data_IF_146860380446
#
_entry.id   IF_146860380446
#
_cell.length_a   1.000
_cell.length_b   1.000
_cell.length_c   1.000
_cell.angle_alpha   90.00
_cell.angle_beta   90.00
_cell.angle_gamma   90.00
#
_symmetry.space_group_name_H-M   'P 1'
#
loop_
_entity.id
_entity.type
_entity.pdbx_description
1 polymer ?
#
# COMPACT_ATOMS: atom_id res chain seq x y z
N UNK A 1 19.63 -3.67 -6.56
CA UNK A 1 18.85 -4.65 -7.86
C UNK A 1 18.58 -3.12 -8.40
N UNK A 2 18.74 -2.90 -9.70
CA UNK A 2 18.51 -1.51 -10.11
C UNK A 2 18.10 -1.56 -11.58
N UNK A 3 17.27 -2.10 -12.04
CA UNK A 3 16.73 -2.96 -13.30
C UNK A 3 14.69 -2.80 -13.48
N UNK A 4 14.82 -2.29 -14.56
CA UNK A 4 13.19 -2.01 -14.92
C UNK A 4 12.37 -3.43 -15.60
N UNK A 5 11.43 -3.69 -14.49
CA UNK A 5 10.95 -4.89 -14.58
C UNK A 5 10.84 -5.54 -16.23
N UNK A 6 10.99 -6.69 -16.32
CA UNK A 6 10.66 -7.44 -18.05
C UNK A 6 9.54 -7.01 -18.77
N UNK A 7 8.36 -7.29 -17.70
CA UNK A 7 6.95 -6.56 -17.96
C UNK A 7 6.91 -5.36 -18.71
N UNK A 8 7.78 -4.42 -18.17
CA UNK A 8 8.11 -2.62 -18.36
C UNK A 8 8.57 -2.22 -19.29
N UNK A 9 9.98 -3.09 -18.73
CA UNK A 9 11.50 -3.19 -20.32
C UNK A 9 10.96 -3.26 -21.55
N UNK A 10 10.28 -3.86 -21.57
CA UNK A 10 9.65 -4.21 -23.28
C UNK A 10 8.44 -3.55 -23.81
N UNK A 11 7.86 -2.95 -23.13
CA UNK A 11 6.86 -2.33 -23.13
C UNK A 11 6.95 -1.10 -23.54
N UNK A 12 6.79 -0.08 -25.09
CA UNK A 12 6.91 0.79 -25.42
C UNK A 12 6.02 2.18 -24.74
N UNK A 13 4.46 1.21 -24.67
CA UNK A 13 3.49 2.20 -24.55
C UNK A 13 3.59 2.58 -23.03
N UNK A 14 3.94 1.84 -21.98
CA UNK A 14 4.51 1.71 -20.53
C UNK A 14 5.82 2.26 -19.77
N UNK A 15 6.46 1.82 -21.04
CA UNK A 15 8.08 2.42 -19.99
C UNK A 15 8.37 3.88 -19.91
N UNK A 16 7.85 4.59 -20.53
CA UNK A 16 7.82 6.03 -20.13
C UNK A 16 7.28 6.65 -19.14
N UNK A 17 6.59 5.93 -18.44
CA UNK A 17 5.50 6.31 -17.30
C UNK A 17 5.71 5.23 -15.84
N UNK A 18 6.49 4.31 -16.33
CA UNK A 18 6.76 3.04 -14.76
C UNK A 18 8.24 2.87 -15.03
N UNK A 19 8.98 3.80 -15.47
CA UNK A 19 10.60 3.88 -15.62
C UNK A 19 11.03 3.60 -14.14
N UNK A 20 11.33 2.62 -13.80
CA UNK A 20 11.80 2.16 -12.06
C UNK A 20 10.69 2.29 -11.56
N UNK A 21 9.53 2.70 -11.52
CA UNK A 21 8.49 1.60 -10.76
C UNK A 21 8.79 0.39 -10.15
N UNK A 22 8.77 0.69 -8.76
CA UNK A 22 9.07 -0.73 -8.07
C UNK A 22 7.92 -1.84 -7.76
N UNK A 23 6.39 -1.57 -8.24
CA UNK A 23 5.13 -2.21 -7.82
C UNK A 23 4.22 -1.02 -8.11
N UNK A 24 2.73 -1.72 -7.25
CA UNK A 24 1.80 -0.44 -7.34
C UNK A 24 1.30 -1.41 -5.52
N UNK A 25 1.13 0.48 -4.57
CA UNK A 25 0.32 0.45 -3.49
C UNK A 25 -1.60 0.63 -3.62
N UNK A 26 -1.84 0.15 -2.77
CA UNK A 26 -3.52 0.11 -2.48
C UNK A 26 -4.12 -0.07 -1.17
N UNK A 27 -4.57 0.26 -1.15
CA UNK A 27 -5.81 0.27 0.63
C UNK A 27 -6.75 -0.63 0.26
N UNK A 28 -7.22 -1.45 0.94
CA UNK A 28 -7.68 -2.74 0.89
C UNK A 28 -8.65 -2.76 2.57
N UNK A 29 -9.76 -3.25 2.94
CA UNK A 29 -10.55 -3.49 3.99
C UNK A 29 -10.98 -5.22 4.38
N UNK A 30 -10.26 -5.59 4.95
CA UNK A 30 -10.86 -6.92 5.81
C UNK A 30 -11.92 -6.94 6.82
N UNK A 31 -12.52 -7.68 6.46
CA UNK A 31 -13.88 -7.87 7.58
C UNK A 31 -13.24 -8.45 8.37
N UNK A 32 -13.76 -7.75 9.98
CA UNK A 32 -13.39 -8.97 11.24
C UNK A 32 -14.21 -8.46 12.11
N UNK A 33 -14.31 -9.29 12.84
CA UNK A 33 -14.94 -8.84 14.51
C UNK A 33 -14.09 -8.55 15.40
N UNK A 34 -14.53 -7.25 16.61
CA UNK A 34 -13.58 -6.54 17.50
C UNK A 34 -14.79 -5.97 18.31
N UNK A 35 -14.03 -6.04 19.84
CA UNK A 35 -14.66 -5.74 21.17
C UNK A 35 -15.22 -4.42 20.96
N UNK A 36 -16.94 -4.64 21.44
CA UNK A 36 -17.57 -3.74 21.36
C UNK A 36 -17.58 -2.39 21.47
N UNK A 37 -16.59 -2.36 22.23
CA UNK A 37 -15.66 -0.76 22.81
C UNK A 37 -15.01 0.00 21.56
N UNK A 38 -14.36 -1.07 20.67
CA UNK A 38 -13.28 -0.63 19.51
C UNK A 38 -14.44 -0.42 18.13
N UNK A 39 -15.94 -1.30 18.16
CA UNK A 39 -16.22 -1.08 16.99
C UNK A 39 -16.81 0.30 16.46
N UNK A 40 -16.49 1.10 16.54
CA UNK A 40 -16.81 2.54 16.27
C UNK A 40 -15.55 3.18 15.14
N UNK A 41 -14.72 2.76 15.71
CA UNK A 41 -13.62 2.90 15.17
C UNK A 41 -13.17 2.21 13.94
N UNK A 42 -13.59 0.80 14.11
CA UNK A 42 -13.28 -0.14 13.11
C UNK A 42 -14.57 -0.34 12.16
N UNK A 43 -15.51 0.77 12.09
CA UNK A 43 -17.05 0.48 11.35
C UNK A 43 -15.92 1.21 9.96
N UNK A 44 -16.66 0.48 8.83
CA UNK A 44 -16.40 1.35 7.63
C UNK A 44 -17.33 1.86 7.32
N UNK A 45 -17.43 2.44 5.99
CA UNK A 45 -18.75 3.36 5.31
C UNK A 45 -20.11 2.60 5.09
N UNK A 46 -19.82 1.01 5.12
CA UNK A 46 -20.83 -0.20 4.86
C UNK A 46 -21.38 -0.59 5.97
N UNK A 47 -21.09 -0.23 7.22
CA UNK A 47 -21.57 -0.15 8.37
C UNK A 47 -20.88 -1.34 8.94
N UNK A 48 -19.69 -2.36 8.46
CA UNK A 48 -19.26 -3.23 9.01
C UNK A 48 -17.95 -3.07 9.63
N UNK A 49 -17.57 -4.01 10.24
CA UNK A 49 -16.30 -3.42 11.09
C UNK A 49 -15.54 -4.14 10.15
N UNK A 50 -14.18 -3.82 10.20
CA UNK A 50 -13.44 -3.97 9.44
C UNK A 50 -11.86 -3.05 9.57
N UNK A 51 -10.85 -3.63 9.15
CA UNK A 51 -9.00 -3.44 9.47
C UNK A 51 -9.27 -2.70 8.28
N UNK A 52 -8.31 -1.50 8.03
CA UNK A 52 -7.63 -1.06 6.54
C UNK A 52 -6.19 -1.70 6.35
N UNK A 53 -6.38 -2.11 5.71
CA UNK A 53 -3.87 -2.87 5.21
C UNK A 53 -3.84 -1.83 4.01
N UNK A 54 -3.60 -1.22 4.06
CA UNK A 54 -2.36 -0.71 2.65
C UNK A 54 -1.37 -2.30 2.33
N UNK A 55 -1.15 -2.39 1.17
CA UNK A 55 -0.30 -2.79 0.59
C UNK A 55 0.72 -2.86 -0.72
N UNK A 56 1.54 -3.20 -0.52
CA UNK A 56 2.22 -2.88 -1.86
C UNK A 56 2.98 -3.99 -2.49
N UNK A 57 2.93 -4.36 -4.24
CA UNK A 57 3.00 -5.52 -4.91
C UNK A 57 4.16 -4.84 -5.55
N UNK A 58 4.87 -5.96 -6.32
CA UNK A 58 5.77 -6.08 -7.38
C UNK A 58 5.01 -6.50 -8.36
N UNK A 59 5.68 -6.39 -9.71
CA UNK A 59 4.85 -6.87 -11.45
C UNK A 59 4.59 -8.02 -11.12
N UNK A 60 5.16 -9.01 -9.95
CA UNK A 60 4.91 -10.35 -10.13
C UNK A 60 3.71 -10.57 -9.16
N UNK A 61 3.13 -9.49 -8.98
CA UNK A 61 1.70 -9.88 -7.72
C UNK A 61 2.26 -10.15 -6.64
N UNK A 62 3.49 -9.95 -6.37
CA UNK A 62 4.18 -10.46 -4.64
C UNK A 62 4.20 -9.57 -4.18
N UNK A 63 3.31 -9.53 -2.70
CA UNK A 63 3.49 -8.39 -1.55
C UNK A 63 5.23 -8.52 -1.28
N UNK A 64 5.23 -7.37 -1.18
CA UNK A 64 6.76 -6.52 -0.89
C UNK A 64 6.08 -5.52 -0.05
N UNK A 65 4.85 -5.83 0.51
CA UNK A 65 4.65 -4.76 2.31
C UNK A 65 3.40 -4.98 2.61
N UNK A 66 2.84 -5.39 3.72
CA UNK A 66 1.94 -5.05 3.92
C UNK A 66 1.43 -4.13 5.52
N UNK A 67 1.05 -3.12 5.54
CA UNK A 67 0.52 -2.83 7.00
C UNK A 67 -0.68 -2.77 7.43
N UNK A 68 -0.89 -3.57 8.02
CA UNK A 68 -2.25 -4.19 8.75
C UNK A 68 -2.57 -3.47 9.87
N UNK A 69 -3.62 -4.38 11.02
CA UNK A 69 -4.29 -3.74 12.10
C UNK A 69 -4.84 -1.98 12.28
N UNK A 70 -4.67 -1.10 11.19
CA UNK A 70 -5.76 0.01 10.78
C UNK A 70 -7.02 -0.34 11.41
N UNK A 71 -7.31 0.60 11.92
CA UNK A 71 -9.09 0.77 12.19
C UNK A 71 -9.43 1.27 11.15
N UNK A 72 -10.51 0.73 10.74
CA UNK A 72 -11.26 0.76 9.46
C UNK A 72 -12.33 1.97 8.87
N UNK A 73 -12.12 2.89 9.88
CA UNK A 73 -12.07 4.43 9.91
C UNK A 73 -11.20 5.26 9.34
N UNK A 74 -9.31 4.77 9.14
CA UNK A 74 -8.58 5.26 8.84
C UNK A 74 -8.53 5.74 7.67
N UNK A 75 -7.99 6.67 6.72
CA UNK A 75 -7.92 6.99 5.45
C UNK A 75 -6.68 6.02 5.00
N UNK A 76 -6.60 5.11 3.92
CA UNK A 76 -5.55 5.19 3.03
C UNK A 76 -3.88 5.91 3.43
N UNK A 77 -4.30 7.14 3.24
CA UNK A 77 -2.85 8.37 3.30
C UNK A 77 -2.91 8.21 4.34
N UNK A 78 -3.43 8.12 5.91
CA UNK A 78 -2.99 7.53 7.13
C UNK A 78 -2.08 6.76 7.22
N UNK A 79 -2.43 4.96 7.03
CA UNK A 79 -1.81 4.33 6.78
C UNK A 79 -0.75 4.30 6.14
N UNK A 80 -0.08 5.09 4.75
CA UNK A 80 0.93 5.62 4.37
C UNK A 80 1.99 6.12 5.16
N UNK A 81 0.90 7.20 5.56
CA UNK A 81 2.25 7.91 6.33
C UNK A 81 3.10 7.84 7.60
N UNK A 82 2.00 6.34 8.45
CA UNK A 82 2.83 6.14 9.36
C UNK A 82 3.47 5.26 8.69
N UNK A 83 3.60 4.11 7.67
CA UNK A 83 4.35 2.98 7.56
C UNK A 83 5.81 4.27 6.56
N UNK A 84 5.08 5.35 6.53
CA UNK A 84 6.56 6.20 5.73
C UNK A 84 7.37 6.38 7.31
N UNK A 85 6.92 6.81 8.37
CA UNK A 85 7.66 7.28 9.70
C UNK A 85 8.16 6.60 10.52
N UNK A 86 7.20 5.38 10.35
CA UNK A 86 7.95 4.13 11.60
C UNK A 86 9.28 3.51 11.56
N UNK A 87 10.06 3.78 11.77
CA UNK A 87 11.27 3.06 11.00
C UNK A 87 11.27 1.30 11.50
N UNK A 88 10.65 0.81 11.85
CA UNK A 88 10.61 -0.56 11.69
C UNK A 88 9.82 -0.92 10.52
N UNK A 89 8.96 -0.16 10.35
CA UNK A 89 8.01 -0.47 8.82
C UNK A 89 8.74 -1.23 8.03
N UNK A 90 9.58 -0.77 7.51
CA UNK A 90 10.89 -2.17 6.36
C UNK A 90 10.07 -1.04 5.09
N UNK A 91 9.18 -0.38 5.16
CA UNK A 91 8.50 0.35 4.02
C UNK A 91 9.44 0.32 2.36
N UNK A 92 9.03 -0.47 1.45
CA UNK A 92 9.68 -0.54 0.53
C UNK A 92 10.30 1.02 -0.35
N UNK A 93 11.28 1.80 -0.16
CA UNK A 93 11.78 2.73 -0.62
C UNK A 93 12.30 2.51 -2.12
N UNK A 94 12.48 3.40 -3.23
CA UNK A 94 12.87 3.01 -3.95
C UNK A 94 14.67 3.41 -3.79
N UNK A 95 15.26 2.53 -4.28
CA UNK A 95 16.90 3.22 -4.54
C UNK A 95 17.62 3.84 -4.76
N UNK A 96 16.53 4.73 -5.49
CA UNK A 96 16.82 6.77 -5.85
C UNK A 96 15.11 7.39 -5.31
N UNK A 97 15.14 8.37 -4.82
CA UNK A 97 15.09 8.83 -3.72
C UNK A 97 13.77 9.84 -4.20
N UNK A 98 13.29 9.52 -5.49
CA UNK A 98 11.99 9.98 -6.14
C UNK A 98 10.51 8.77 -6.41
N UNK A 99 10.27 9.62 -5.13
CA UNK A 99 8.52 9.28 -5.32
C UNK A 99 8.02 9.63 -5.93
N UNK A 100 7.22 9.93 -6.88
CA UNK A 100 6.18 10.42 -8.35
C UNK A 100 5.06 9.73 -7.64
N UNK A 101 4.09 9.84 -6.60
CA UNK A 101 2.57 9.48 -6.92
C UNK A 101 1.81 10.39 -7.97
N UNK A 102 1.45 9.65 -9.23
CA UNK A 102 0.98 9.99 -10.24
C UNK A 102 -0.03 10.36 -9.86
N UNK A 103 -1.24 11.44 -9.46
CA UNK A 103 -2.56 11.40 -8.90
C UNK A 103 -3.27 10.99 -10.30
#
# INVERSE_FOLDING_TARGET
MTGVHSKIRHNTRFLSWFKDCVGAIDGTYIEGEVPKAMQQAYRNRKGRTSQNILCACDFDMRFTFVAAGWEGTAHDSKVLENALVEPTSQFPFPSHEIFKLHP
#
